data_IF_351811417242
#
_entry.id   IF_351811417242
#
_cell.length_a   1.000
_cell.length_b   1.000
_cell.length_c   1.000
_cell.angle_alpha   90.00
_cell.angle_beta   90.00
_cell.angle_gamma   90.00
#
_symmetry.space_group_name_H-M   'P 1'
#
loop_
_entity.id
_entity.type
_entity.pdbx_description
1 polymer ?
#
# COMPACT_ATOMS: atom_id res chain seq x y z
N UNK A 1 -36.61 -46.60 -60.65
CA UNK A 1 -36.69 -46.50 -59.39
C UNK A 1 -35.41 -45.88 -58.73
N UNK A 2 -35.97 -44.26 -58.38
CA UNK A 2 -34.63 -43.33 -57.83
C UNK A 2 -33.57 -43.78 -57.03
N UNK A 3 -32.45 -43.36 -57.39
CA UNK A 3 -30.98 -43.14 -56.43
C UNK A 3 -31.52 -42.25 -54.98
N UNK A 4 -31.21 -42.75 -54.15
CA UNK A 4 -31.44 -41.89 -52.68
C UNK A 4 -30.08 -41.36 -52.23
N UNK A 5 -29.88 -39.87 -52.10
CA UNK A 5 -28.35 -38.92 -52.13
C UNK A 5 -28.94 -39.09 -50.24
N UNK A 6 -27.98 -40.02 -49.79
CA UNK A 6 -27.55 -39.45 -48.01
C UNK A 6 -26.80 -37.73 -48.06
N UNK A 7 -27.07 -36.77 -47.68
CA UNK A 7 -26.63 -35.72 -47.33
C UNK A 7 -26.05 -35.53 -46.34
N UNK A 8 -24.77 -35.48 -46.27
CA UNK A 8 -24.31 -35.34 -44.78
C UNK A 8 -24.05 -34.16 -44.35
N UNK A 9 -25.30 -33.35 -43.46
CA UNK A 9 -25.16 -32.31 -42.70
C UNK A 9 -23.72 -31.68 -42.07
N UNK A 10 -23.11 -30.66 -42.78
CA UNK A 10 -21.84 -30.25 -42.02
C UNK A 10 -22.92 -28.87 -40.67
N UNK A 11 -23.04 -29.20 -39.58
CA UNK A 11 -23.21 -27.95 -38.81
C UNK A 11 -21.86 -27.16 -38.60
N UNK A 12 -21.00 -26.46 -39.70
CA UNK A 12 -20.68 -25.34 -39.78
C UNK A 12 -21.65 -24.80 -37.95
N UNK A 13 -21.33 -24.46 -36.76
CA UNK A 13 -21.39 -23.61 -36.15
C UNK A 13 -20.57 -22.53 -36.34
N UNK A 14 -21.62 -21.34 -36.63
CA UNK A 14 -21.34 -19.77 -36.76
C UNK A 14 -19.89 -19.80 -35.41
N UNK A 15 -18.48 -19.11 -35.72
CA UNK A 15 -17.92 -18.77 -34.58
C UNK A 15 -18.48 -16.91 -34.96
N UNK A 16 -19.25 -16.70 -34.07
CA UNK A 16 -19.35 -15.41 -33.78
C UNK A 16 -18.09 -15.10 -33.10
N UNK A 17 -17.13 -14.10 -34.35
CA UNK A 17 -15.97 -13.27 -34.09
C UNK A 17 -16.78 -12.38 -33.43
N UNK A 18 -17.03 -11.90 -31.83
CA UNK A 18 -17.08 -10.75 -30.83
C UNK A 18 -15.78 -10.30 -31.37
N UNK A 19 -15.89 -9.03 -31.90
CA UNK A 19 -14.58 -8.18 -31.78
C UNK A 19 -14.43 -7.89 -30.19
N UNK A 20 -13.20 -7.93 -29.55
CA UNK A 20 -12.50 -7.73 -28.19
C UNK A 20 -11.70 -6.03 -28.83
N UNK A 21 -12.95 -5.33 -28.18
CA UNK A 21 -12.06 -4.32 -28.03
C UNK A 21 -10.55 -3.90 -27.16
N UNK A 22 -10.31 -2.86 -27.19
CA UNK A 22 -8.63 -2.75 -26.98
C UNK A 22 -9.38 -2.55 -25.16
N UNK A 23 -8.66 -3.32 -24.46
CA UNK A 23 -8.93 -2.95 -22.78
C UNK A 23 -9.28 -3.69 -21.60
N UNK A 24 -9.65 -5.46 -21.65
CA UNK A 24 -10.53 -5.65 -21.03
C UNK A 24 -8.68 -7.18 -20.48
N UNK A 25 -7.51 -6.49 -19.85
CA UNK A 25 -6.91 -7.57 -19.09
C UNK A 25 -7.47 -8.57 -18.22
N UNK A 26 -7.43 -9.64 -18.54
CA UNK A 26 -8.47 -10.71 -17.79
C UNK A 26 -7.42 -10.52 -16.51
N UNK A 27 -8.78 -10.39 -15.33
CA UNK A 27 -8.79 -10.49 -13.74
C UNK A 27 -8.12 -11.60 -13.46
N UNK A 28 -7.30 -11.79 -12.96
CA UNK A 28 -6.64 -13.22 -12.22
C UNK A 28 -7.76 -14.30 -11.78
N UNK A 29 -8.05 -15.92 -12.68
CA UNK A 29 -9.07 -16.55 -12.03
C UNK A 29 -9.23 -16.99 -11.03
N UNK A 30 -8.35 -16.42 -9.90
CA UNK A 30 -8.38 -16.55 -8.15
C UNK A 30 -9.40 -15.55 -7.86
N UNK A 31 -9.12 -14.25 -8.52
CA UNK A 31 -9.61 -12.94 -8.11
C UNK A 31 -10.94 -13.07 -8.55
N UNK A 32 -11.62 -13.34 -9.42
CA UNK A 32 -12.93 -14.08 -9.91
C UNK A 32 -14.04 -14.88 -9.13
N UNK A 33 -12.78 -15.66 -8.44
CA UNK A 33 -13.53 -16.79 -7.56
C UNK A 33 -13.61 -15.97 -6.21
N UNK A 34 -12.44 -14.91 -5.63
CA UNK A 34 -12.59 -14.36 -4.30
C UNK A 34 -13.75 -13.18 -4.66
N UNK A 35 -13.96 -12.59 -5.48
CA UNK A 35 -14.86 -11.94 -5.81
C UNK A 35 -16.43 -12.28 -5.72
N UNK A 36 -16.80 -13.42 -6.63
CA UNK A 36 -17.95 -13.96 -6.18
C UNK A 36 -17.94 -14.92 -4.77
N UNK A 37 -16.96 -14.74 -3.89
CA UNK A 37 -17.59 -15.39 -2.26
C UNK A 37 -17.67 -13.80 -1.40
N UNK A 38 -16.88 -12.71 -2.08
CA UNK A 38 -17.50 -11.45 -1.40
C UNK A 38 -18.53 -10.52 -2.37
N UNK A 39 -19.07 -10.76 -3.18
CA UNK A 39 -20.15 -9.97 -4.01
C UNK A 39 -21.76 -10.19 -3.33
N UNK A 40 -21.80 -8.83 -2.68
CA UNK A 40 -23.35 -8.14 -2.57
C UNK A 40 -24.20 -9.21 -2.11
N UNK A 41 -24.86 -9.39 -1.23
CA UNK A 41 -25.91 -9.63 -0.11
C UNK A 41 -27.02 -9.32 -0.71
N UNK A 42 -28.18 -9.39 -1.83
CA UNK A 42 -29.60 -8.95 -2.04
C UNK A 42 -30.00 -9.13 -0.47
N UNK A 43 -30.66 -8.33 -0.01
CA UNK A 43 -31.35 -8.14 1.64
C UNK A 43 -31.97 -9.34 2.23
N UNK A 44 -31.28 -9.35 3.61
CA UNK A 44 -31.37 -10.42 4.36
C UNK A 44 -31.85 -9.70 5.49
N UNK A 45 -32.75 -10.03 6.55
CA UNK A 45 -33.28 -9.02 7.53
C UNK A 45 -32.34 -9.73 8.95
N UNK A 46 -32.31 -8.75 9.85
CA UNK A 46 -31.83 -8.42 10.50
C UNK A 46 -31.48 -9.31 11.77
N UNK A 47 -32.54 -10.18 12.05
CA UNK A 47 -33.31 -10.85 13.04
C UNK A 47 -32.32 -11.62 13.31
N UNK A 48 -31.53 -12.61 12.73
CA UNK A 48 -30.79 -14.13 12.17
C UNK A 48 -29.75 -14.63 13.03
N UNK A 49 -28.91 -13.71 12.79
CA UNK A 49 -27.31 -13.65 12.17
C UNK A 49 -26.39 -13.04 13.73
N UNK A 50 -27.12 -12.92 14.84
CA UNK A 50 -26.18 -11.87 16.21
C UNK A 50 -25.45 -12.94 16.79
N UNK A 51 -24.78 -14.58 16.21
CA UNK A 51 -24.38 -15.40 16.83
C UNK A 51 -22.56 -15.56 15.80
N UNK A 52 -22.91 -15.44 15.00
CA UNK A 52 -21.26 -15.90 14.19
C UNK A 52 -20.53 -14.82 13.47
N UNK A 53 -20.98 -13.10 14.00
CA UNK A 53 -20.11 -12.23 13.21
C UNK A 53 -19.29 -11.14 14.06
N UNK A 54 -19.06 -12.02 15.28
CA UNK A 54 -18.89 -11.07 16.62
C UNK A 54 -19.15 -9.60 17.09
N UNK A 55 -20.71 -9.80 16.67
CA UNK A 55 -21.33 -8.55 17.04
C UNK A 55 -21.82 -8.45 18.36
N UNK A 56 -21.08 -7.96 18.67
CA UNK A 56 -21.82 -7.44 20.41
C UNK A 56 -22.82 -6.66 20.72
N UNK A 57 -24.48 -7.02 21.02
CA UNK A 57 -25.50 -6.15 21.42
C UNK A 57 -25.25 -5.81 22.89
N UNK A 58 -24.95 -4.49 23.07
CA UNK A 58 -25.68 -4.04 24.40
C UNK A 58 -26.96 -2.97 24.13
N UNK A 59 -27.80 -3.87 25.06
CA UNK A 59 -29.18 -3.53 24.61
C UNK A 59 -29.53 -2.54 26.15
N UNK A 60 -28.86 -1.20 25.57
CA UNK A 60 -29.17 0.11 26.72
C UNK A 60 -30.44 0.57 27.12
N UNK A 61 -31.52 -0.08 27.54
CA UNK A 61 -32.86 0.47 27.48
C UNK A 61 -33.06 1.54 28.31
N UNK A 62 -33.11 2.31 27.29
CA UNK A 62 -34.32 3.59 27.02
C UNK A 62 -34.34 3.97 25.72
N UNK A 63 -35.35 4.49 24.85
CA UNK A 63 -35.63 4.48 23.70
C UNK A 63 -35.75 3.82 22.62
N UNK A 64 -35.84 3.30 21.47
CA UNK A 64 -36.11 2.27 20.46
C UNK A 64 -34.87 2.07 19.87
N UNK A 65 -34.05 2.71 19.94
CA UNK A 65 -33.21 2.52 19.32
C UNK A 65 -31.80 1.43 20.02
N UNK A 66 -31.60 0.34 19.53
CA UNK A 66 -30.05 -0.45 19.57
C UNK A 66 -28.84 -0.01 19.58
N UNK A 67 -27.91 -0.04 20.00
CA UNK A 67 -26.38 0.27 19.76
C UNK A 67 -25.82 -0.87 19.80
N UNK A 68 -25.07 -1.17 19.08
CA UNK A 68 -24.50 -2.32 17.80
C UNK A 68 -22.59 -2.25 17.80
N UNK A 69 -21.84 -2.51 18.36
CA UNK A 69 -20.75 -2.32 17.90
C UNK A 69 -20.11 -3.40 17.11
N UNK A 70 -19.70 -3.23 15.72
CA UNK A 70 -19.12 -3.93 14.27
C UNK A 70 -17.98 -4.05 13.83
N UNK A 71 -17.07 -4.54 13.77
CA UNK A 71 -16.26 -4.33 12.63
C UNK A 71 -16.44 -2.92 11.53
N UNK A 72 -15.31 -1.90 11.72
CA UNK A 72 -16.00 -0.77 10.52
C UNK A 72 -15.59 -1.12 9.44
N UNK A 73 -14.91 -2.25 8.97
CA UNK A 73 -14.45 -2.29 7.53
C UNK A 73 -15.92 -3.48 6.90
N UNK A 74 -16.67 -4.21 7.83
CA UNK A 74 -17.90 -5.17 7.74
C UNK A 74 -18.88 -3.96 7.54
N UNK A 75 -18.94 -2.90 8.25
CA UNK A 75 -19.86 -1.94 8.37
C UNK A 75 -20.14 -1.30 7.45
N UNK A 76 -18.90 -0.81 7.01
CA UNK A 76 -18.85 0.03 5.75
C UNK A 76 -19.13 -0.75 4.49
N UNK A 77 -18.62 -1.90 4.09
CA UNK A 77 -19.02 -3.04 3.20
C UNK A 77 -20.93 -3.13 3.38
N UNK A 78 -21.19 -2.87 4.29
CA UNK A 78 -22.91 -3.61 3.95
C UNK A 78 -23.52 -2.38 3.94
N UNK A 79 -23.15 -0.87 4.59
CA UNK A 79 -24.48 0.19 5.04
C UNK A 79 -23.75 1.50 4.03
N UNK A 80 -22.25 1.31 3.68
CA UNK A 80 -21.75 2.43 2.49
C UNK A 80 -20.84 2.75 3.11
N UNK A 81 -19.83 3.60 2.36
CA UNK A 81 -18.59 3.79 2.42
C UNK A 81 -18.33 4.89 3.68
N UNK A 82 -19.14 5.78 4.01
CA UNK A 82 -19.47 6.64 4.52
C UNK A 82 -20.88 6.34 5.55
N UNK A 83 -21.14 5.53 5.95
CA UNK A 83 -21.85 5.23 7.22
C UNK A 83 -21.69 6.18 8.35
N UNK A 84 -23.71 6.21 8.91
CA UNK A 84 -23.25 7.35 10.15
C UNK A 84 -22.75 9.05 9.54
N UNK A 85 -22.27 9.04 8.15
CA UNK A 85 -21.65 10.16 7.50
C UNK A 85 -22.38 10.46 6.46
N UNK A 86 -23.61 9.84 6.08
CA UNK A 86 -23.99 10.11 4.26
C UNK A 86 -23.98 11.64 4.02
N UNK A 87 -24.28 12.93 4.54
CA UNK A 87 -24.32 13.85 3.85
C UNK A 87 -22.74 14.93 4.27
N UNK A 88 -21.93 13.91 4.60
CA UNK A 88 -20.25 14.52 4.54
C UNK A 88 -19.43 13.65 2.95
N UNK A 89 -18.84 15.56 3.04
CA UNK A 89 -17.79 14.94 1.88
C UNK A 89 -16.53 14.29 2.12
N UNK A 90 -15.87 13.92 1.36
CA UNK A 90 -14.41 13.70 1.76
C UNK A 90 -13.55 15.21 1.58
N UNK A 91 -12.38 15.32 2.24
CA UNK A 91 -11.95 16.40 2.35
C UNK A 91 -10.50 16.09 1.94
N UNK A 92 -9.55 16.71 1.33
CA UNK A 92 -8.36 16.45 0.37
C UNK A 92 -7.71 18.02 1.47
N UNK A 93 -7.10 17.28 1.99
CA UNK A 93 -5.75 18.07 2.53
C UNK A 93 -4.79 19.14 1.62
N UNK A 94 -4.51 18.83 0.52
CA UNK A 94 -3.58 19.70 -0.17
C UNK A 94 -3.55 18.43 -1.76
N UNK A 95 -3.06 19.17 -3.00
CA UNK A 95 -2.36 18.48 -3.86
C UNK A 95 -3.05 18.06 -4.63
N UNK A 96 -4.47 18.58 -4.73
CA UNK A 96 -5.42 18.08 -5.51
C UNK A 96 -5.54 18.94 -6.85
N UNK A 97 -5.92 17.42 -7.95
CA UNK A 97 -5.02 17.57 -9.60
C UNK A 97 -6.25 17.32 -10.39
N UNK A 98 -5.99 17.61 -11.61
CA UNK A 98 -7.27 17.47 -12.67
C UNK A 98 -6.54 16.27 -13.48
N UNK A 99 -5.05 16.66 -13.58
CA UNK A 99 -4.21 15.48 -14.17
C UNK A 99 -3.34 14.34 -13.81
N UNK A 100 -3.35 13.26 -13.78
CA UNK A 100 -2.49 12.13 -12.96
C UNK A 100 -1.11 12.71 -13.57
N UNK A 101 0.03 11.43 -12.96
CA UNK A 101 1.79 11.49 -13.16
C UNK A 101 1.88 11.81 -15.06
N UNK A 102 1.04 11.34 -15.97
CA UNK A 102 1.39 11.32 -17.41
C UNK A 102 0.96 12.28 -18.14
N UNK A 103 0.50 13.29 -16.99
CA UNK A 103 -0.48 14.67 -17.75
C UNK A 103 -2.03 14.00 -18.42
N UNK A 104 -2.55 13.06 -18.12
CA UNK A 104 -3.85 12.84 -18.56
C UNK A 104 -4.80 12.78 -17.54
N UNK A 105 -5.99 13.75 -18.08
CA UNK A 105 -6.73 13.81 -17.17
C UNK A 105 -7.87 12.51 -16.98
N UNK A 106 -8.00 12.81 -15.32
CA UNK A 106 -8.49 11.89 -14.56
C UNK A 106 -9.85 12.14 -15.44
N UNK A 107 -10.69 10.89 -15.15
CA UNK A 107 -11.97 10.21 -15.38
C UNK A 107 -11.98 9.26 -14.15
N UNK A 108 -13.83 9.09 -13.88
CA UNK A 108 -14.43 8.16 -12.35
C UNK A 108 -13.74 6.93 -13.31
N UNK A 109 -12.03 6.26 -12.88
CA UNK A 109 -11.64 4.92 -12.62
C UNK A 109 -12.18 3.65 -12.51
N UNK A 110 -12.69 2.78 -13.52
CA UNK A 110 -13.58 1.43 -13.05
C UNK A 110 -12.44 0.72 -12.13
N UNK A 111 -12.99 0.27 -11.04
CA UNK A 111 -12.19 -0.46 -10.03
C UNK A 111 -11.49 -1.40 -10.43
N UNK A 112 -11.69 -2.15 -11.50
CA UNK A 112 -11.48 -3.22 -12.26
C UNK A 112 -10.45 -2.93 -12.73
N UNK A 113 -10.32 -2.48 -13.55
CA UNK A 113 -9.10 -1.70 -14.40
C UNK A 113 -8.23 -1.26 -13.29
N UNK A 114 -8.42 -0.35 -12.67
CA UNK A 114 -7.08 -0.15 -11.43
C UNK A 114 -6.73 -1.43 -10.65
N UNK A 115 -7.74 -2.36 -9.97
CA UNK A 115 -7.28 -3.53 -10.06
C UNK A 115 -6.06 -4.47 -10.69
N UNK A 116 -6.52 -4.38 -11.72
CA UNK A 116 -5.43 -4.75 -13.06
C UNK A 116 -4.08 -4.45 -13.23
N UNK A 117 -4.04 -3.62 -13.10
CA UNK A 117 -2.56 -2.06 -12.63
C UNK A 117 -2.06 -2.86 -11.61
N UNK A 118 -2.77 -2.61 -10.23
CA UNK A 118 -1.96 -2.91 -9.30
C UNK A 118 -1.65 -4.58 -8.45
N UNK A 119 -2.17 -4.81 -9.52
CA UNK A 119 -2.14 -6.47 -9.39
C UNK A 119 -0.88 -7.19 -9.62
N UNK A 120 -0.41 -8.12 -8.91
CA UNK A 120 0.66 -8.11 -8.90
C UNK A 120 0.91 -9.49 -9.88
N UNK A 121 2.12 -9.49 -11.34
CA UNK A 121 1.75 -10.53 -11.98
C UNK A 121 2.93 -11.81 -11.37
N UNK A 122 3.49 -12.00 -10.42
CA UNK A 122 3.76 -13.33 -9.90
C UNK A 122 2.25 -13.89 -8.66
N UNK A 123 2.19 -14.96 -8.87
CA UNK A 123 1.12 -15.80 -8.26
C UNK A 123 1.28 -16.12 -7.05
N UNK A 124 3.01 -16.15 -7.00
CA UNK A 124 3.61 -16.22 -5.26
C UNK A 124 3.41 -15.02 -4.68
N UNK A 125 3.08 -13.88 -5.36
CA UNK A 125 3.29 -12.74 -4.20
C UNK A 125 1.58 -12.07 -4.27
N UNK A 126 0.65 -12.90 -5.26
CA UNK A 126 -1.01 -12.55 -5.42
C UNK A 126 -1.33 -12.41 -4.42
N UNK A 127 -0.99 -13.35 -3.43
CA UNK A 127 -1.70 -14.07 -1.41
C UNK A 127 -1.57 -12.14 -1.13
N UNK A 128 -1.02 -11.77 -1.15
CA UNK A 128 -0.22 -10.63 -0.19
C UNK A 128 -0.78 -9.14 -0.25
N UNK A 129 -2.00 -9.10 -1.84
CA UNK A 129 -2.30 -8.32 -2.58
C UNK A 129 -3.49 -7.60 -1.59
N UNK A 130 -3.55 -6.53 -1.57
CA UNK A 130 -4.92 -5.98 -0.88
C UNK A 130 -6.07 -5.53 -1.65
N UNK A 131 -6.55 -5.52 -2.25
CA UNK A 131 -7.43 -4.73 -3.47
C UNK A 131 -8.65 -3.90 -2.40
N UNK A 132 -8.34 -4.29 -1.35
CA UNK A 132 -9.87 -3.38 -0.45
C UNK A 132 -9.94 -1.69 -0.89
N UNK A 133 -8.87 -1.33 -0.76
CA UNK A 133 -9.44 -0.41 -0.97
C UNK A 133 -9.53 0.34 -2.20
N UNK A 134 -8.97 -0.10 -3.08
CA UNK A 134 -9.27 -0.16 -4.75
C UNK A 134 -11.16 -0.44 -4.82
N UNK A 135 -11.65 -1.54 -4.10
CA UNK A 135 -12.73 -1.95 -4.56
C UNK A 135 -13.84 -0.87 -4.02
N UNK A 136 -13.59 -0.28 -3.12
CA UNK A 136 -14.06 0.82 -2.66
C UNK A 136 -14.56 1.54 -3.84
N UNK A 137 -14.19 1.99 -4.86
CA UNK A 137 -14.58 2.62 -5.74
C UNK A 137 -15.66 1.81 -6.80
N UNK A 138 -16.16 0.56 -6.28
CA UNK A 138 -17.56 0.31 -6.92
C UNK A 138 -18.49 1.00 -6.53
N UNK A 139 -18.50 1.61 -5.14
CA UNK A 139 -19.62 2.45 -5.03
C UNK A 139 -20.03 3.89 -5.75
N UNK A 140 -20.50 4.08 -6.54
CA UNK A 140 -20.57 5.39 -7.35
C UNK A 140 -20.49 6.44 -6.48
N UNK A 141 -21.19 6.80 -5.30
CA UNK A 141 -21.18 8.02 -4.54
C UNK A 141 -19.83 8.28 -3.91
N UNK A 142 -19.00 7.07 -3.42
CA UNK A 142 -17.45 7.73 -3.21
C UNK A 142 -16.92 7.82 -4.26
N UNK A 143 -16.56 6.81 -5.31
CA UNK A 143 -15.93 7.28 -7.01
C UNK A 143 -16.23 8.47 -7.30
N UNK A 144 -17.64 9.01 -7.58
CA UNK A 144 -17.48 10.80 -7.85
C UNK A 144 -17.23 11.54 -6.93
N UNK A 145 -16.25 11.17 -5.83
CA UNK A 145 -15.97 12.26 -5.07
C UNK A 145 -14.15 11.80 -4.97
N UNK A 146 -13.85 10.69 -5.58
CA UNK A 146 -12.26 10.54 -5.66
C UNK A 146 -11.65 11.65 -6.88
N UNK A 147 -10.53 12.04 -6.17
CA UNK A 147 -9.63 13.00 -7.16
C UNK A 147 -8.32 12.79 -6.94
N UNK A 148 -7.66 12.52 -8.32
CA UNK A 148 -5.77 12.14 -8.09
C UNK A 148 -5.46 13.46 -7.32
N UNK A 149 -4.60 13.29 -6.77
CA UNK A 149 -3.47 14.28 -5.28
C UNK A 149 -2.11 13.95 -6.01
N UNK A 150 -1.46 15.65 -6.04
CA UNK A 150 -0.12 15.21 -6.09
C UNK A 150 0.47 16.48 -4.70
N UNK A 151 1.02 15.74 -3.85
CA UNK A 151 1.46 16.41 -2.79
C UNK A 151 3.05 16.90 -2.40
N UNK A 152 3.37 17.61 -1.87
CA UNK A 152 4.91 18.36 -1.91
C UNK A 152 6.01 16.92 -1.18
N UNK A 153 4.86 16.31 -0.42
CA UNK A 153 5.61 14.69 0.71
C UNK A 153 5.86 13.72 -0.90
N UNK A 154 4.51 13.58 -1.61
CA UNK A 154 4.94 12.50 -2.82
C UNK A 154 6.08 12.76 -3.72
N UNK A 155 6.02 14.17 -4.24
CA UNK A 155 7.19 14.40 -4.94
C UNK A 155 8.49 14.53 -4.24
N UNK A 156 8.68 14.35 -2.88
CA UNK A 156 9.82 14.52 -2.31
C UNK A 156 10.38 12.77 -2.20
N UNK A 157 9.23 12.34 -1.62
CA UNK A 157 9.34 10.52 -1.58
C UNK A 157 10.01 9.88 -2.91
N UNK A 158 9.05 10.31 -4.21
CA UNK A 158 9.42 9.72 -5.45
C UNK A 158 10.26 10.18 -5.61
N UNK A 159 11.25 11.41 -5.66
CA UNK A 159 12.49 11.72 -6.36
C UNK A 159 13.34 11.41 -5.31
N UNK A 160 13.99 11.00 -4.11
CA UNK A 160 14.54 10.04 -3.18
C UNK A 160 14.61 8.77 -3.78
N UNK A 161 13.04 7.93 -3.97
CA UNK A 161 13.17 6.83 -4.23
C UNK A 161 13.68 6.37 -5.41
N UNK A 162 14.02 7.59 -6.73
CA UNK A 162 14.77 7.24 -8.16
C UNK A 162 16.46 7.22 -7.63
N UNK A 163 17.17 7.71 -6.43
CA UNK A 163 18.24 7.40 -5.75
C UNK A 163 18.65 5.71 -5.39
N UNK A 164 16.99 5.25 -4.40
CA UNK A 164 17.27 4.08 -4.00
C UNK A 164 16.92 2.85 -5.61
N UNK A 165 16.32 3.11 -6.64
CA UNK A 165 16.35 2.72 -8.08
C UNK A 165 17.06 2.42 -8.62
N UNK A 166 18.39 3.47 -8.53
CA UNK A 166 19.17 3.41 -8.99
C UNK A 166 20.39 2.58 -8.10
N UNK A 167 20.56 2.56 -7.42
CA UNK A 167 21.44 1.66 -6.61
C UNK A 167 20.80 -0.02 -6.75
N UNK A 168 19.18 -0.23 -6.57
CA UNK A 168 18.64 -1.68 -6.89
C UNK A 168 18.98 -2.02 -8.30
N UNK A 169 18.69 -0.75 -9.36
CA UNK A 169 18.87 -1.85 -10.42
C UNK A 169 20.36 -2.31 -11.08
N UNK A 170 21.87 -2.08 -10.31
CA UNK A 170 22.73 -2.44 -10.16
C UNK A 170 23.73 -3.26 -9.35
N UNK A 171 22.31 -3.83 -8.61
CA UNK A 171 23.23 -5.20 -7.66
C UNK A 171 22.29 -6.55 -8.64
N UNK A 172 22.93 -7.79 -7.91
CA UNK A 172 22.42 -8.71 -9.17
C UNK A 172 22.05 -9.69 -7.95
N UNK A 173 21.32 -9.18 -7.04
CA UNK A 173 20.77 -10.06 -6.05
C UNK A 173 19.53 -9.05 -5.38
N UNK A 174 19.29 -8.39 -6.13
CA UNK A 174 18.04 -7.50 -6.06
C UNK A 174 16.82 -7.97 -5.65
N UNK A 175 16.39 -9.38 -6.49
CA UNK A 175 15.17 -10.30 -6.40
C UNK A 175 15.51 -11.02 -5.25
N UNK A 176 16.43 -11.03 -4.26
CA UNK A 176 16.35 -11.47 -2.77
C UNK A 176 16.35 -10.54 -1.73
N UNK A 177 15.60 -9.62 -2.20
CA UNK A 177 14.82 -8.54 -0.86
C UNK A 177 13.67 -8.31 -1.28
N UNK A 178 12.87 -8.11 0.01
CA UNK A 178 11.70 -7.32 0.16
C UNK A 178 11.43 -6.40 0.58
N UNK A 179 11.01 -5.62 -0.31
CA UNK A 179 10.95 -4.25 0.33
C UNK A 179 9.78 -3.62 1.23
N UNK A 180 9.57 -3.05 2.50
CA UNK A 180 8.49 -2.91 3.10
C UNK A 180 8.32 -1.36 3.31
N UNK A 181 7.56 -0.84 2.20
CA UNK A 181 7.63 0.87 2.24
C UNK A 181 6.36 1.23 3.59
N UNK A 182 6.34 1.90 4.51
CA UNK A 182 5.97 2.20 5.91
C UNK A 182 5.66 3.63 6.09
N UNK A 183 5.66 4.50 4.62
CA UNK A 183 5.35 5.91 4.35
C UNK A 183 3.89 6.14 4.88
N UNK A 184 3.40 7.77 5.13
CA UNK A 184 1.89 8.12 5.10
C UNK A 184 1.42 7.27 3.47
N UNK A 185 0.04 6.94 3.71
CA UNK A 185 -0.12 6.24 2.53
C UNK A 185 0.07 7.20 1.07
N UNK A 186 -0.37 8.42 0.50
CA UNK A 186 0.24 8.83 -0.85
C UNK A 186 1.43 8.66 -0.95
N UNK A 187 2.37 8.74 0.06
CA UNK A 187 3.61 8.75 -0.13
C UNK A 187 4.20 7.17 -0.19
N UNK A 188 3.75 6.61 0.27
CA UNK A 188 4.06 5.29 0.15
C UNK A 188 3.52 4.53 -1.38
N UNK A 189 2.61 5.12 -1.75
CA UNK A 189 2.05 4.61 -3.36
C UNK A 189 3.01 5.70 -4.17
N UNK A 190 3.73 6.59 -4.03
CA UNK A 190 4.85 7.74 -4.98
C UNK A 190 6.00 6.96 -4.65
N UNK A 191 6.52 6.16 -4.12
CA UNK A 191 7.32 5.59 -3.91
C UNK A 191 7.59 4.14 -4.51
N UNK A 192 6.15 3.76 -4.54
CA UNK A 192 5.95 1.80 -5.48
C UNK A 192 6.03 2.82 -6.84
N UNK A 193 5.28 3.99 -7.56
CA UNK A 193 5.22 4.56 -8.55
C UNK A 193 6.80 4.59 -8.79
N UNK A 194 7.84 5.32 -8.15
CA UNK A 194 8.81 5.41 -8.60
C UNK A 194 9.69 3.68 -8.56
N UNK A 195 9.22 2.99 -8.27
CA UNK A 195 9.58 1.81 -8.31
C UNK A 195 9.49 0.73 -9.14
N UNK A 196 8.19 1.09 -9.94
CA UNK A 196 7.40 0.36 -10.78
C UNK A 196 8.18 -0.48 -11.75
N UNK A 197 8.94 0.04 -12.43
CA UNK A 197 10.18 -0.63 -13.60
C UNK A 197 10.71 -1.82 -12.88
N UNK A 198 11.05 -1.68 -12.00
CA UNK A 198 12.34 -2.55 -11.23
C UNK A 198 11.37 -3.46 -10.09
N UNK A 199 10.77 -3.41 -9.37
CA UNK A 199 10.31 -3.67 -8.62
C UNK A 199 8.55 -4.26 -8.74
N UNK A 200 8.13 -5.63 -8.23
CA UNK A 200 6.68 -6.25 -8.61
C UNK A 200 6.22 -5.11 -7.15
N UNK A 201 5.54 -3.89 -7.17
CA UNK A 201 4.32 -2.94 -6.57
C UNK A 201 3.44 -4.19 -6.18
N UNK A 202 3.14 -3.82 -4.88
CA UNK A 202 1.87 -4.51 -3.81
C UNK A 202 1.42 -3.81 -2.68
N UNK A 203 0.59 -3.68 -3.07
CA UNK A 203 -0.37 -2.36 -2.28
C UNK A 203 -1.36 -3.18 -1.10
N UNK A 204 -0.67 -2.79 0.30
CA UNK A 204 -1.66 -3.15 1.09
C UNK A 204 -2.60 -3.18 2.15
N UNK A 205 -2.75 -2.10 1.61
CA UNK A 205 -4.17 -1.12 2.07
C UNK A 205 -5.32 -1.69 2.12
N UNK A 206 -5.63 -2.15 3.88
CA UNK A 206 -7.20 -2.78 4.03
C UNK A 206 -8.26 -1.75 4.75
N UNK A 207 -8.30 -0.98 3.74
CA UNK A 207 -9.42 0.14 4.12
C UNK A 207 -10.73 0.46 3.26
N UNK A 208 -11.56 1.16 3.51
CA UNK A 208 -12.17 1.84 3.20
C UNK A 208 -12.30 3.11 3.39
N UNK A 209 -12.28 4.50 2.44
CA UNK A 209 -12.64 5.52 3.07
C UNK A 209 -13.62 5.92 3.71
N UNK A 210 -13.69 6.71 4.99
CA UNK A 210 -15.12 7.16 5.67
C UNK A 210 -14.39 8.90 5.61
N UNK A 211 -15.40 9.91 5.46
CA UNK A 211 -15.30 11.48 5.69
C UNK A 211 -15.04 11.84 7.20
N UNK A 212 -15.11 10.99 7.96
CA UNK A 212 -14.56 10.88 9.63
C UNK A 212 -13.58 9.96 10.14
N UNK A 213 -12.80 9.42 8.54
CA UNK A 213 -11.98 7.80 9.48
C UNK A 213 -10.89 9.19 9.56
N UNK A 214 -10.37 8.34 10.80
CA UNK A 214 -8.89 8.35 11.21
C UNK A 214 -8.00 7.88 10.65
N UNK A 215 -8.05 7.18 9.50
CA UNK A 215 -7.20 6.47 8.85
C UNK A 215 -7.81 7.52 7.12
N UNK A 216 -6.86 8.24 6.74
CA UNK A 216 -7.34 9.47 5.64
C UNK A 216 -7.16 8.58 4.13
N UNK A 217 -7.86 7.23 4.18
CA UNK A 217 -7.30 6.39 3.07
C UNK A 217 -8.26 7.22 1.52
N UNK A 218 -9.19 7.91 1.18
CA UNK A 218 -9.07 8.71 0.71
C UNK A 218 -8.38 9.28 -0.44
N UNK A 219 -7.23 9.78 0.82
CA UNK A 219 -6.18 10.67 0.13
C UNK A 219 -4.84 9.44 -0.39
N UNK A 220 -5.16 8.10 0.00
CA UNK A 220 -3.86 7.44 -0.60
C UNK A 220 -4.79 7.02 -1.61
N UNK A 221 -5.92 6.42 -1.76
CA UNK A 221 -6.41 5.92 -3.10
C UNK A 221 -6.87 7.31 -4.12
N UNK A 222 -6.45 8.72 -3.69
CA UNK A 222 -6.50 9.73 -4.82
C UNK A 222 -4.89 9.20 -5.50
N UNK A 223 -3.91 9.01 -4.53
CA UNK A 223 -2.55 9.05 -5.14
C UNK A 223 -2.21 7.46 -5.62
N UNK A 224 -2.93 6.64 -5.66
CA UNK A 224 -3.39 5.33 -6.42
C UNK A 224 -3.71 5.64 -7.60
N UNK A 225 -4.69 6.74 -7.77
CA UNK A 225 -5.73 7.14 -8.71
C UNK A 225 -4.78 8.30 -9.76
N UNK A 226 -3.53 9.01 -9.13
CA UNK A 226 -2.66 9.85 -10.09
C UNK A 226 -1.72 9.36 -10.38
N UNK A 227 -1.06 7.80 -9.79
CA UNK A 227 0.30 7.42 -10.82
C UNK A 227 -0.05 6.32 -11.20
N UNK A 228 -1.76 6.01 -11.53
CA UNK A 228 -2.26 4.78 -12.21
C UNK A 228 -1.75 4.21 -13.79
N UNK A 229 -1.51 5.49 -14.14
CA UNK A 229 -0.92 5.11 -16.07
C UNK A 229 0.28 4.98 -15.61
N UNK A 230 1.11 5.93 -15.04
CA UNK A 230 2.53 5.60 -14.43
C UNK A 230 3.10 4.30 -14.49
N UNK A 231 1.97 3.41 -13.27
CA UNK A 231 2.62 2.42 -12.97
C UNK A 231 2.33 1.35 -13.94
N UNK A 232 1.21 1.30 -15.21
CA UNK A 232 0.77 0.62 -15.70
C UNK A 232 1.54 0.54 -16.76
N UNK A 233 2.64 1.89 -17.74
CA UNK A 233 3.33 1.54 -18.43
C UNK A 233 5.13 1.45 -17.65
N UNK A 234 5.27 1.75 -16.65
CA UNK A 234 6.59 0.82 -16.02
C UNK A 234 6.26 -0.53 -15.89
N UNK A 235 5.34 -1.18 -15.56
CA UNK A 235 4.89 -2.55 -15.07
C UNK A 235 5.03 -3.37 -16.20
N UNK A 236 4.90 -3.06 -17.85
CA UNK A 236 5.54 -3.59 -18.80
C UNK A 236 6.83 -3.87 -18.92
N UNK A 237 7.50 -3.17 -18.47
CA UNK A 237 9.42 -3.18 -18.07
C UNK A 237 9.50 -4.14 -17.57
N UNK A 238 8.79 -4.70 -16.56
CA UNK A 238 9.23 -5.02 -15.10
C UNK A 238 9.61 -6.75 -15.33
N UNK A 239 11.34 -6.83 -14.93
CA UNK A 239 11.58 -8.24 -15.09
C UNK A 239 10.67 -9.63 -14.11
N UNK A 240 10.35 -10.79 -14.65
CA UNK A 240 10.09 -11.78 -13.91
C UNK A 240 10.22 -11.98 -12.80
N UNK A 241 11.68 -11.82 -12.35
CA UNK A 241 12.58 -12.25 -10.56
C UNK A 241 13.00 -10.92 -10.43
N UNK A 242 11.81 -9.68 -10.57
CA UNK A 242 12.23 -8.51 -9.83
C UNK A 242 11.69 -8.46 -8.37
N UNK A 243 12.57 -7.73 -7.44
CA UNK A 243 12.32 -7.98 -6.47
C UNK A 243 10.68 -7.41 -5.98
N UNK A 244 10.20 -7.62 -4.71
CA UNK A 244 8.99 -7.32 -4.46
C UNK A 244 9.19 -5.85 -3.34
N UNK A 245 8.05 -4.66 -3.93
CA UNK A 245 8.12 -3.94 -2.41
C UNK A 245 6.77 -3.51 -2.44
N UNK A 246 6.13 -4.13 -1.15
CA UNK A 246 4.91 -3.93 -0.10
C UNK A 246 4.96 -2.61 0.28
N UNK A 247 3.50 -2.32 -0.13
CA UNK A 247 3.18 -0.56 0.24
C UNK A 247 2.35 -0.75 1.56
N UNK A 248 2.25 0.11 2.54
CA UNK A 248 2.00 -0.33 3.90
C UNK A 248 1.60 1.50 4.07
N UNK A 249 0.69 1.51 4.54
CA UNK A 249 0.30 3.03 5.34
C UNK A 249 0.43 3.19 7.07
N UNK A 250 1.86 4.19 7.00
CA UNK A 250 2.17 4.48 8.42
C UNK A 250 1.33 5.01 9.29
N UNK A 251 0.15 5.46 8.80
CA UNK A 251 -0.70 5.72 9.56
C UNK A 251 -2.29 5.09 9.72
N UNK A 252 -1.98 4.09 9.70
CA UNK A 252 -3.00 2.78 9.75
C UNK A 252 -3.18 2.27 11.11
N UNK A 253 -2.17 2.71 12.26
CA UNK A 253 -2.50 2.69 13.60
C UNK A 253 -2.41 4.16 14.29
N UNK A 254 -2.89 5.03 13.63
CA UNK A 254 -2.87 6.56 13.79
C UNK A 254 -4.08 6.35 15.36
N UNK A 255 -3.68 6.90 16.61
CA UNK A 255 -4.39 7.07 17.78
C UNK A 255 -5.88 7.04 17.23
N UNK A 256 -7.11 6.30 17.66
CA UNK A 256 -7.94 6.77 18.01
C UNK A 256 -8.39 6.61 19.41
N UNK A 257 -8.96 8.34 19.46
CA UNK A 257 -10.28 8.53 20.28
C UNK A 257 -11.82 8.32 19.79
N UNK A 258 -12.63 8.04 20.95
CA UNK A 258 -13.54 7.40 20.64
C UNK A 258 -14.42 8.80 20.99
N UNK A 259 -14.29 9.90 19.98
CA UNK A 259 -15.25 11.15 19.39
C UNK A 259 -16.18 11.02 18.70
N UNK A 260 -16.68 11.81 18.41
CA UNK A 260 -18.06 11.43 18.00
C UNK A 260 -17.80 12.95 16.39
N UNK A 261 -16.64 13.07 16.40
CA UNK A 261 -15.94 13.37 14.81
C UNK A 261 -14.97 12.79 14.17
N UNK A 262 -14.68 11.40 15.14
CA UNK A 262 -14.09 10.09 14.31
C UNK A 262 -14.38 8.96 14.33
N UNK A 263 -13.93 8.20 12.98
CA UNK A 263 -14.58 6.84 12.66
C UNK A 263 -13.55 6.27 12.44
N UNK A 264 -13.19 4.65 13.35
CA UNK A 264 -12.25 4.03 13.59
C UNK A 264 -11.85 2.81 12.24
N UNK A 265 -11.43 3.52 11.39
CA UNK A 265 -10.71 2.87 9.98
C UNK A 265 -9.72 2.11 10.09
N UNK A 266 -9.27 2.04 11.32
CA UNK A 266 -7.74 2.17 11.76
C UNK A 266 -7.95 -0.12 11.00
N UNK A 267 -6.50 -0.30 10.57
CA UNK A 267 -5.91 -1.74 10.05
C UNK A 267 -5.02 -2.65 10.74
N UNK A 268 -4.94 -3.60 10.25
CA UNK A 268 -3.23 -3.94 10.25
C UNK A 268 -2.90 -4.61 9.02
N UNK A 269 -1.15 -4.67 8.97
CA UNK A 269 -0.53 -4.87 7.78
C UNK A 269 -0.32 -6.12 7.62
N UNK A 270 -0.67 -7.22 6.43
CA UNK A 270 -0.49 -8.35 5.82
C UNK A 270 0.33 -8.15 5.18
N UNK A 271 1.41 -9.61 5.85
CA UNK A 271 2.91 -9.49 5.41
C UNK A 271 2.93 -11.23 5.14
N UNK A 272 3.92 -11.37 4.45
CA UNK A 272 4.13 -13.07 4.52
C UNK A 272 4.94 -13.46 5.52
N UNK A 273 4.71 -14.57 5.68
CA UNK A 273 5.83 -15.52 6.94
C UNK A 273 7.08 -15.93 6.66
N UNK A 274 7.79 -15.61 7.47
CA UNK A 274 9.00 -16.22 6.85
C UNK A 274 9.10 -17.39 6.21
N UNK A 275 8.51 -18.45 6.33
CA UNK A 275 8.57 -19.15 5.64
C UNK A 275 7.88 -19.20 4.16
N UNK A 276 7.39 -18.27 3.84
CA UNK A 276 6.46 -17.84 2.62
C UNK A 276 7.96 -16.71 2.07
N UNK A 277 8.40 -16.27 2.75
CA UNK A 277 9.62 -15.24 2.02
C UNK A 277 10.99 -15.98 1.82
N UNK A 278 11.34 -17.26 1.99
CA UNK A 278 12.73 -18.10 2.30
C UNK A 278 12.04 -19.22 0.71
N UNK A 279 10.76 -19.53 0.58
CA UNK A 279 10.34 -20.44 -0.55
C UNK A 279 10.58 -19.31 -1.81
N UNK A 280 10.69 -18.19 -1.70
CA UNK A 280 10.48 -17.02 -3.04
C UNK A 280 11.95 -16.84 -2.98
N UNK A 281 12.92 -17.33 -2.06
CA UNK A 281 14.68 -17.09 -2.41
C UNK A 281 14.59 -15.44 -1.94
N UNK A 282 13.90 -15.11 -1.29
CA UNK A 282 14.14 -13.81 -0.29
C UNK A 282 14.86 -14.29 1.24
N UNK A 283 16.55 -13.17 1.11
CA UNK A 283 17.08 -13.17 2.41
C UNK A 283 17.16 -12.19 2.86
N UNK A 284 16.74 -10.96 2.80
CA UNK A 284 16.79 -9.69 3.20
C UNK A 284 15.29 -8.80 2.90
N UNK A 285 15.11 -8.43 4.14
CA UNK A 285 13.75 -7.26 4.17
C UNK A 285 14.48 -5.44 4.00
N UNK A 286 14.13 -4.70 3.47
CA UNK A 286 14.49 -3.66 3.42
C UNK A 286 13.34 -2.64 4.41
N UNK A 287 13.26 -2.44 4.97
CA UNK A 287 11.98 -1.82 6.01
C UNK A 287 12.32 -0.03 5.52
N UNK A 288 11.42 0.34 4.51
CA UNK A 288 11.83 1.87 4.32
C UNK A 288 11.07 2.37 5.15
N UNK A 289 11.50 3.76 5.53
CA UNK A 289 10.58 4.97 6.32
C UNK A 289 11.35 6.39 6.03
N UNK A 290 10.59 7.33 6.48
CA UNK A 290 10.76 8.14 5.74
C UNK A 290 11.95 8.81 6.17
N UNK A 291 11.91 8.88 7.84
CA UNK A 291 13.30 10.21 8.68
C UNK A 291 13.83 9.57 9.37
N UNK A 292 14.48 9.84 10.30
CA UNK A 292 15.48 9.24 11.51
C UNK A 292 14.24 9.56 12.62
N UNK A 293 13.22 10.09 12.28
CA UNK A 293 11.95 10.29 13.52
C UNK A 293 11.64 9.01 13.72
N UNK A 294 11.32 7.97 12.58
CA UNK A 294 11.34 6.59 12.81
C UNK A 294 12.32 5.73 13.18
N UNK A 295 12.06 5.24 14.70
CA UNK A 295 13.95 4.54 15.16
C UNK A 295 13.20 3.44 15.07
N UNK A 296 12.14 2.79 15.66
CA UNK A 296 11.60 1.63 15.03
C UNK A 296 10.66 1.31 14.37
N UNK A 297 9.92 -0.35 14.10
CA UNK A 297 8.81 -0.55 13.26
C UNK A 297 7.18 -0.37 14.10
N UNK A 298 5.96 0.12 13.21
CA UNK A 298 4.77 -0.01 13.89
C UNK A 298 4.77 -1.81 14.78
N UNK A 299 3.74 -1.26 15.21
CA UNK A 299 3.41 -2.48 16.40
C UNK A 299 3.03 -3.47 16.20
N UNK A 300 1.99 -3.36 14.59
CA UNK A 300 1.83 -4.44 13.86
C UNK A 300 2.68 -5.45 13.21
N UNK A 301 3.94 -4.16 13.04
CA UNK A 301 5.27 -5.57 12.34
C UNK A 301 6.32 -6.07 13.33
N UNK A 302 5.97 -5.89 13.92
CA UNK A 302 7.23 -6.16 15.16
C UNK A 302 7.24 -7.75 15.48
N UNK A 303 6.27 -8.16 15.77
CA UNK A 303 6.66 -10.06 15.44
C UNK A 303 6.79 -10.62 14.64
N UNK A 304 6.62 -9.92 13.25
CA UNK A 304 6.81 -10.31 11.97
C UNK A 304 8.47 -10.15 11.79
N UNK A 305 8.62 -9.01 12.01
CA UNK A 305 10.45 -8.63 12.06
C UNK A 305 11.31 -9.85 12.59
N UNK A 306 10.52 -9.23 13.93
CA UNK A 306 11.48 -10.35 15.05
C UNK A 306 11.47 -11.87 14.33
N UNK A 307 10.43 -12.18 13.69
CA UNK A 307 10.19 -13.33 13.28
C UNK A 307 11.18 -13.92 12.02
N UNK A 308 11.49 -13.04 11.16
CA UNK A 308 11.94 -12.87 10.05
C UNK A 308 13.57 -13.19 10.06
N UNK A 309 13.41 -12.27 11.52
CA UNK A 309 14.87 -12.12 11.94
C UNK A 309 15.54 -13.44 12.97
N UNK A 310 14.86 -14.12 13.03
CA UNK A 310 15.23 -15.45 13.87
C UNK A 310 15.22 -16.66 12.76
N UNK A 311 14.37 -16.41 11.79
CA UNK A 311 14.56 -17.36 10.35
C UNK A 311 15.97 -16.82 9.78
N UNK A 312 16.43 -15.72 10.21
CA UNK A 312 17.77 -15.89 9.13
C UNK A 312 17.63 -14.30 7.81
N UNK A 313 16.44 -14.07 8.13
CA UNK A 313 15.96 -13.08 6.92
C UNK A 313 16.39 -11.97 7.60
N UNK A 314 17.16 -10.89 6.65
CA UNK A 314 18.43 -9.98 7.40
C UNK A 314 17.52 -8.84 7.27
N UNK A 315 16.66 -8.54 8.68
CA UNK A 315 15.80 -7.22 8.34
C UNK A 315 16.55 -6.02 8.95
N UNK A 316 16.79 -4.40 7.79
CA UNK A 316 17.30 -3.68 8.08
C UNK A 316 16.14 -2.48 7.62
N UNK A 317 16.72 -1.19 8.13
CA UNK A 317 15.84 -0.31 8.21
C UNK A 317 16.77 0.71 7.31
N UNK A 318 15.93 1.30 6.25
CA UNK A 318 16.59 2.57 4.98
C UNK A 318 15.40 3.74 5.49
N UNK A 319 16.12 4.66 5.50
CA UNK A 319 15.36 6.12 5.82
C UNK A 319 15.52 7.14 4.54
N UNK A 320 14.34 7.58 3.98
CA UNK A 320 14.28 8.27 2.52
C UNK A 320 15.06 9.13 3.00
N UNK A 321 14.96 9.76 3.76
CA UNK A 321 15.81 10.77 4.43
C UNK A 321 17.73 10.86 4.27
N UNK A 322 17.83 9.19 4.32
CA UNK A 322 19.16 8.88 3.99
C UNK A 322 19.88 9.51 2.18
N UNK A 323 18.77 9.48 1.23
CA UNK A 323 18.59 9.83 -0.01
C UNK A 323 19.01 11.67 -0.04
N UNK A 324 20.14 12.02 0.01
CA UNK A 324 20.11 13.94 0.31
C UNK A 324 20.54 14.30 -1.09
N UNK A 325 19.72 15.58 -1.48
CA UNK A 325 19.78 15.97 -3.11
C UNK A 325 21.26 16.41 -3.36
N UNK A 326 21.32 16.51 -4.33
CA UNK A 326 22.99 16.76 -5.08
C UNK A 326 22.78 17.36 -6.00
N UNK A 327 23.31 18.85 -6.35
CA UNK A 327 22.61 19.90 -7.48
C UNK A 327 23.77 20.07 -8.17
N UNK A 328 23.87 19.14 -9.81
CA UNK A 328 24.47 19.43 -10.63
C UNK A 328 24.65 20.32 -11.52
N UNK A 329 25.18 21.22 -11.68
CA UNK A 329 25.62 21.67 -13.07
C UNK A 329 25.76 20.98 -14.13
N UNK A 330 25.18 21.37 -15.02
CA UNK A 330 24.95 21.09 -16.45
C UNK A 330 25.33 21.82 -17.57
N UNK A 331 26.20 21.59 -18.43
CA UNK A 331 25.93 23.06 -19.18
C UNK A 331 25.47 22.63 -20.74
N UNK A 332 24.13 23.28 -20.71
CA UNK A 332 23.28 22.77 -21.58
C UNK A 332 23.82 23.05 -23.14
N UNK A 333 24.33 22.43 -23.82
CA UNK A 333 24.99 22.89 -25.14
C UNK A 333 23.65 22.79 -26.02
N UNK A 334 23.10 24.25 -26.50
CA UNK A 334 22.18 24.39 -27.07
C UNK A 334 23.25 24.68 -28.51
N UNK A 335 22.52 23.79 -29.72
CA UNK A 335 23.51 23.98 -30.83
C UNK A 335 22.45 24.74 -31.82
N UNK A 336 23.20 26.00 -31.39
CA UNK A 336 22.40 27.29 -32.37
C UNK A 336 22.66 27.16 -33.55
N UNK A 337 22.33 27.21 -34.51
CA UNK A 337 22.53 27.40 -36.22
C UNK A 337 22.93 27.96 -36.71
N UNK A 338 23.31 29.26 -35.73
CA UNK A 338 24.67 30.38 -36.04
C UNK A 338 25.98 30.02 -36.01
N UNK A 339 26.27 29.45 -35.04
CA UNK A 339 27.29 28.84 -34.38
C UNK A 339 28.17 29.67 -33.12
N UNK A 340 27.00 30.82 -32.61
CA UNK A 340 27.33 31.29 -31.50
C UNK A 340 26.89 29.84 -30.01
N UNK A 341 27.89 29.69 -29.13
CA UNK A 341 27.74 28.57 -28.26
C UNK A 341 27.30 29.09 -26.88
N UNK A 342 25.71 29.83 -26.85
CA UNK A 342 25.15 30.04 -25.56
C UNK A 342 25.64 28.87 -24.85
N UNK A 343 26.46 28.86 -23.83
CA UNK A 343 26.31 28.04 -22.74
C UNK A 343 25.38 27.90 -21.64
N UNK A 344 24.30 28.17 -21.49
CA UNK A 344 22.94 27.84 -20.37
C UNK A 344 23.20 26.93 -19.37
N UNK A 345 23.82 27.35 -18.32
CA UNK A 345 23.89 26.02 -17.34
C UNK A 345 22.82 25.69 -16.75
N UNK A 346 22.46 24.72 -16.89
CA UNK A 346 21.20 23.88 -15.83
C UNK A 346 21.19 23.14 -14.94
N UNK A 347 20.49 23.55 -13.65
CA UNK A 347 21.00 22.65 -12.45
C UNK A 347 20.08 21.53 -12.35
N UNK A 348 20.88 19.97 -12.39
CA UNK A 348 20.24 18.62 -12.28
C UNK A 348 20.09 18.31 -11.49
N UNK A 349 19.33 18.44 -10.02
CA UNK A 349 19.01 17.91 -8.81
C UNK A 349 19.27 16.02 -8.99
N UNK A 350 19.87 15.50 -8.13
CA UNK A 350 19.82 14.34 -8.15
C UNK A 350 19.59 13.91 -6.05
N UNK A 351 19.19 12.77 -6.27
CA UNK A 351 19.31 11.93 -4.56
C UNK A 351 19.96 10.95 -4.09
N UNK A 352 21.15 11.07 -3.99
CA UNK A 352 22.34 9.83 -3.74
C UNK A 352 21.68 9.64 -1.96
N UNK A 353 22.06 8.18 -1.62
CA UNK A 353 22.33 7.52 -0.64
C UNK A 353 23.49 8.06 0.10
N UNK A 354 23.85 8.98 1.28
CA UNK A 354 25.01 9.96 2.23
C UNK A 354 25.05 11.10 1.50
N UNK A 355 24.64 11.30 0.64
CA UNK A 355 24.11 12.93 -0.57
C UNK A 355 25.21 12.88 -1.15
N UNK A 356 26.42 11.95 -1.57
CA UNK A 356 26.93 12.13 -2.52
C UNK A 356 27.12 11.00 -3.66
N UNK A 357 26.89 11.29 -5.03
CA UNK A 357 27.66 10.01 -5.96
C UNK A 357 28.37 9.37 -5.38
N UNK A 358 29.22 9.57 -4.64
CA UNK A 358 30.62 8.77 -4.46
C UNK A 358 30.17 8.01 -2.96
N UNK A 359 28.96 8.33 -1.98
CA UNK A 359 28.58 7.64 -0.99
C UNK A 359 27.40 6.18 -1.63
N UNK A 360 27.30 6.04 -2.24
CA UNK A 360 26.40 4.99 -2.99
C UNK A 360 27.08 3.92 -2.70
N UNK A 361 28.46 3.75 -2.79
CA UNK A 361 29.19 2.36 -2.45
C UNK A 361 29.18 2.04 -1.77
N UNK A 362 28.95 2.81 -0.63
CA UNK A 362 28.34 2.37 0.82
C UNK A 362 27.40 1.59 1.07
N UNK A 363 26.53 1.48 0.14
CA UNK A 363 25.08 1.27 0.16
C UNK A 363 24.85 -0.08 0.61
N UNK A 364 25.62 -0.79 -0.56
CA UNK A 364 25.97 -2.21 -0.54
C UNK A 364 26.47 -2.91 0.74
N UNK A 365 27.12 -2.03 1.25
CA UNK A 365 27.91 -2.67 2.31
C UNK A 365 26.82 -2.57 3.30
N UNK A 366 26.26 -1.18 3.72
CA UNK A 366 25.22 -1.29 4.87
C UNK A 366 24.07 -2.01 4.53
N UNK A 367 23.68 -2.59 3.75
CA UNK A 367 22.36 -3.47 3.17
C UNK A 367 22.46 -4.72 3.08
N UNK A 368 23.92 -5.27 2.70
CA UNK A 368 24.09 -6.65 2.50
C UNK A 368 24.07 -6.98 0.75
N UNK A 369 24.01 -5.92 -0.05
CA UNK A 369 24.12 -6.30 -1.33
C UNK A 369 25.14 -6.91 -2.03
N UNK A 370 25.65 -7.67 -2.65
CA UNK A 370 26.37 -8.07 -3.52
C UNK A 370 27.20 -6.76 -4.10
N UNK A 371 28.31 -6.17 -4.02
CA UNK A 371 29.16 -5.10 -4.23
C UNK A 371 29.00 -5.34 -5.86
N UNK A 372 28.31 -4.44 -6.54
CA UNK A 372 28.61 -4.26 -8.10
C UNK A 372 30.43 -3.98 -8.56
N UNK A 373 30.23 -4.30 -9.84
CA UNK A 373 31.95 -4.28 -9.79
C UNK A 373 32.59 -2.88 -10.05
N UNK A 374 30.82 -2.16 -10.84
CA UNK A 374 31.08 -0.89 -11.31
C UNK A 374 30.10 0.04 -10.55
N UNK A 375 29.79 1.04 -9.67
CA UNK A 375 28.51 1.78 -9.77
C UNK A 375 28.99 2.88 -10.63
N UNK A 376 27.72 2.83 -11.07
CA UNK A 376 27.14 3.73 -12.19
C UNK A 376 26.63 4.90 -12.05
N UNK A 377 26.27 6.12 -11.85
CA UNK A 377 25.48 7.02 -12.08
C UNK A 377 25.14 7.86 -13.07
N UNK A 378 23.76 8.83 -13.20
CA UNK A 378 23.59 9.03 -14.21
C UNK A 378 24.04 10.98 -14.03
N UNK A 379 24.93 11.31 -14.73
CA UNK A 379 25.65 12.49 -14.42
C UNK A 379 25.05 13.28 -15.95
N UNK A 380 24.78 14.68 -16.00
CA UNK A 380 24.56 15.40 -17.71
C UNK A 380 23.82 14.70 -18.74
N UNK A 381 23.11 13.47 -18.18
CA UNK A 381 22.24 12.53 -18.96
C UNK A 381 23.25 11.61 -19.43
N UNK A 382 24.21 11.25 -19.20
CA UNK A 382 25.55 10.39 -19.54
C UNK A 382 25.75 9.22 -18.15
N UNK A 383 25.65 8.21 -18.95
CA UNK A 383 25.99 7.44 -17.90
C UNK A 383 27.43 6.88 -17.07
N UNK A 384 27.83 7.37 -15.82
CA UNK A 384 29.14 7.91 -15.49
C UNK A 384 29.90 6.94 -14.69
N UNK A 385 31.12 5.97 -14.63
CA UNK A 385 31.66 5.55 -14.01
C UNK A 385 32.21 5.79 -12.46
N UNK A 386 31.41 4.99 -11.37
CA UNK A 386 31.78 5.97 -10.10
C UNK A 386 33.17 5.18 -9.78
N UNK A 387 34.67 5.58 -9.35
CA UNK A 387 35.80 4.85 -8.85
C UNK A 387 35.41 4.61 -7.58
N UNK A 388 35.65 3.44 -6.48
CA UNK A 388 35.62 3.42 -5.57
C UNK A 388 36.10 3.82 -4.49
N UNK A 389 36.01 4.93 -3.46
CA UNK A 389 36.68 5.62 -2.47
C UNK A 389 37.60 4.41 -1.70
N UNK A 390 38.59 5.36 -1.18
CA UNK A 390 39.68 4.54 -0.57
C UNK A 390 39.43 5.19 0.97
N UNK A 391 38.81 6.03 1.21
CA UNK A 391 38.31 6.58 2.09
C UNK A 391 37.05 6.16 2.95
N UNK A 392 36.95 5.58 4.03
CA UNK A 392 35.30 5.27 4.57
C UNK A 392 34.45 6.32 4.68
N UNK A 393 33.02 5.77 4.91
CA UNK A 393 32.00 6.70 4.89
C UNK A 393 32.05 7.96 6.63
N UNK A 394 31.23 8.78 5.62
CA UNK A 394 31.36 10.24 7.08
C UNK A 394 30.07 9.82 7.82
N UNK A 395 29.65 8.75 7.48
CA UNK A 395 28.27 8.05 8.48
C UNK A 395 27.92 6.86 8.47
N UNK A 396 27.01 6.48 9.95
CA UNK A 396 27.44 5.21 10.08
C UNK A 396 26.40 4.43 9.64
N UNK A 397 26.32 2.41 9.69
CA UNK A 397 25.90 1.96 8.95
C UNK A 397 24.53 2.04 9.78
N UNK A 398 23.56 1.40 9.82
CA UNK A 398 22.08 1.55 10.15
C UNK A 398 22.00 0.17 10.72
N UNK A 399 22.01 1.07 12.39
CA UNK A 399 21.79 0.19 13.60
C UNK A 399 20.53 -0.49 13.92
N UNK A 400 19.37 -0.49 13.50
CA UNK A 400 18.63 -0.82 13.53
C UNK A 400 18.22 -2.37 13.37
N UNK A 401 17.97 -3.21 14.58
CA UNK A 401 17.39 -4.43 14.20
C UNK A 401 16.13 -4.95 15.15
N UNK A 402 15.21 -5.46 14.29
CA UNK A 402 13.97 -5.91 15.10
C UNK A 402 14.28 -6.64 16.28
N UNK A 403 14.00 -6.45 17.32
CA UNK A 403 13.59 -6.92 18.84
C UNK A 403 12.41 -7.04 19.19
N UNK A 404 12.17 -8.11 19.77
CA UNK A 404 10.91 -8.32 20.53
C UNK A 404 10.62 -7.60 21.43
N UNK A 405 9.05 -6.49 21.83
CA UNK A 405 9.28 -5.47 22.45
C UNK A 405 7.28 -5.91 22.85
N UNK A 406 7.23 -5.70 23.88
CA UNK A 406 5.52 -5.18 24.07
C UNK A 406 5.13 -4.33 23.30
N UNK A 407 3.63 -4.85 22.48
CA UNK A 407 2.98 -3.99 21.68
C UNK A 407 1.70 -4.36 22.26
N UNK A 408 1.26 -3.33 22.11
CA UNK A 408 -0.58 -3.67 21.79
C UNK A 408 -1.32 -4.38 21.53
N UNK A 409 -0.44 -5.28 20.41
CA UNK A 409 -0.70 -6.86 19.68
C UNK A 409 -0.46 -8.26 21.01
N UNK A 410 0.86 -7.68 21.43
CA UNK A 410 1.43 -8.91 22.07
C UNK A 410 0.61 -9.99 22.95
N UNK A 411 -0.23 -9.36 23.66
CA UNK A 411 -1.50 -9.96 24.72
C UNK A 411 -2.14 -10.55 23.97
N UNK A 412 -3.06 -10.88 22.44
CA UNK A 412 -3.72 -11.65 22.02
C UNK A 412 -3.10 -13.17 21.42
N UNK A 413 -2.07 -13.49 21.95
CA UNK A 413 -1.50 -14.85 21.57
C UNK A 413 -2.59 -16.11 22.62
N UNK A 414 -4.04 -16.37 21.87
CA UNK A 414 -4.58 -17.68 22.73
C UNK A 414 -4.96 -18.81 21.19
N UNK A 415 -3.57 -19.63 20.93
CA UNK A 415 -3.72 -20.07 19.78
C UNK A 415 -2.01 -20.25 18.68
N UNK A 416 -1.59 -21.13 19.03
CA UNK A 416 -1.00 -21.58 17.90
C UNK A 416 0.15 -21.52 16.11
N UNK A 417 -0.73 -20.53 16.10
CA UNK A 417 -0.66 -20.16 14.52
C UNK A 417 -0.29 -18.78 14.33
N UNK A 418 1.31 -19.20 14.06
CA UNK A 418 2.27 -17.49 13.24
C UNK A 418 1.59 -17.71 11.95
N UNK A 419 1.20 -16.62 11.22
CA UNK A 419 0.98 -16.85 9.63
C UNK A 419 -0.41 -15.82 9.43
N UNK A 420 -1.10 -14.83 8.94
CA UNK A 420 -2.53 -14.75 8.32
C UNK A 420 -3.22 -14.90 9.81
N UNK A 421 -3.85 -13.98 10.92
CA UNK A 421 -4.78 -13.54 11.12
C UNK A 421 -4.69 -13.10 12.67
N UNK A 422 -3.73 -11.76 12.67
CA UNK A 422 -3.10 -11.61 13.47
C UNK A 422 -4.76 -11.17 14.38
N UNK A 423 -5.01 -11.25 15.83
CA UNK A 423 -6.34 -11.04 16.48
C UNK A 423 -5.91 -9.94 17.05
N UNK A 424 -7.24 -9.17 16.61
CA UNK A 424 -7.43 -7.21 17.07
C UNK A 424 -7.68 -7.74 18.49
N UNK A 425 -6.78 -6.27 19.07
CA UNK A 425 -7.42 -6.07 20.42
C UNK A 425 -8.64 -5.69 20.62
N UNK A 426 -9.34 -6.11 21.77
CA UNK A 426 -10.82 -5.30 22.07
C UNK A 426 -10.70 -3.87 21.60
N UNK A 427 -11.90 -3.71 20.99
CA UNK A 427 -12.60 -2.42 20.25
C UNK A 427 -11.52 -2.02 19.24
N UNK A 428 -10.38 -2.47 18.48
CA UNK A 428 -9.71 -1.94 17.44
C UNK A 428 -10.62 -2.27 16.28
N UNK A 429 -10.20 -1.23 15.52
CA UNK A 429 -10.92 -0.95 14.03
C UNK A 429 -12.70 -1.21 14.53
N UNK A 430 -13.07 -1.16 15.53
CA UNK A 430 -14.71 -1.42 15.68
C UNK A 430 -15.27 -0.09 16.13
N UNK A 431 -16.35 0.10 14.99
CA UNK A 431 -17.22 1.59 15.30
C UNK A 431 -18.43 0.97 15.93
N UNK A 432 -19.11 2.02 17.35
CA UNK A 432 -20.62 1.71 17.61
C UNK A 432 -21.59 2.26 16.66
N UNK A 433 -22.48 1.49 16.15
CA UNK A 433 -23.61 2.66 15.52
C UNK A 433 -25.05 2.13 16.00
N UNK A 434 -25.61 3.27 16.25
CA UNK A 434 -27.68 3.32 16.39
C UNK A 434 -27.99 2.50 15.25
N UNK A 435 -29.16 1.60 15.44
CA UNK A 435 -29.56 0.76 14.88
C UNK A 435 -30.94 1.28 14.57
N UNK A 436 -31.88 1.84 14.08
CA UNK A 436 -33.49 1.67 14.10
C UNK A 436 -34.06 0.21 14.32
N UNK A 437 -35.31 0.26 14.30
CA UNK A 437 -35.91 -0.80 14.34
C UNK A 437 -36.52 -2.28 13.58
N UNK A 438 -35.95 -1.03 12.13
CA UNK A 438 -36.15 -1.49 10.63
C UNK A 438 -34.47 -2.29 10.18
N UNK A 439 -33.36 -2.54 11.50
CA UNK A 439 -32.06 -2.78 10.79
C UNK A 439 -31.17 -1.45 10.66
N UNK A 440 -32.12 -0.50 10.14
CA UNK A 440 -31.24 0.44 9.13
C UNK A 440 -30.57 1.21 10.55
N UNK A 441 -28.94 1.34 9.86
CA UNK A 441 -28.04 2.48 10.94
C UNK A 441 -28.90 3.91 10.50
N UNK A 442 -28.73 4.55 11.69
CA UNK A 442 -29.43 5.33 11.91
C UNK A 442 -28.31 6.68 12.07
N UNK A 443 -27.26 6.11 12.87
CA UNK A 443 -25.68 7.24 12.95
C UNK A 443 -24.80 6.09 13.88
N UNK A 444 -23.65 6.48 13.29
CA UNK A 444 -22.19 6.61 14.22
C UNK A 444 -22.30 7.09 15.83
N UNK A 445 -22.38 6.68 16.93
CA UNK A 445 -22.11 6.96 18.10
C UNK A 445 -20.31 7.01 18.78
N UNK A 446 -19.96 7.81 19.39
CA UNK A 446 -18.74 7.16 20.14
C UNK A 446 -19.89 6.56 21.51
N UNK A 447 -19.78 5.19 21.11
CA UNK A 447 -20.58 4.19 22.10
C UNK A 447 -18.98 4.02 22.91
N UNK A 448 -19.03 4.21 24.02
CA UNK A 448 -18.25 4.01 25.58
C UNK A 448 -17.14 2.94 24.86
N UNK A 449 -15.83 3.09 24.29
CA UNK A 449 -14.99 1.54 24.03
C UNK A 449 -14.05 1.90 25.40
N UNK A 450 -14.50 1.06 26.34
CA UNK A 450 -14.08 0.54 27.93
C UNK A 450 -12.64 1.07 27.41
N UNK A 451 -12.48 2.03 28.94
CA UNK A 451 -10.99 2.72 28.89
C UNK A 451 -10.05 1.55 29.20
N UNK A 452 -8.85 1.63 28.55
CA UNK A 452 -7.92 1.04 28.49
C UNK A 452 -7.75 0.98 30.28
N UNK A 453 -7.32 -0.45 30.79
CA UNK A 453 -7.40 -0.27 31.85
C UNK A 453 -5.81 0.35 32.60
N UNK A 454 -5.70 1.15 33.13
CA UNK A 454 -4.69 2.31 34.21
C UNK A 454 -5.27 1.53 35.80
N UNK A 455 -5.01 0.29 35.65
CA UNK A 455 -4.96 -0.28 37.07
C UNK A 455 -4.65 0.22 38.11
N UNK A 456 -4.81 2.09 38.72
CA UNK A 456 -3.93 2.14 39.60
C UNK A 456 -4.55 1.80 40.62
N UNK A 457 -3.26 0.32 40.98
CA UNK A 457 -2.97 0.03 42.34
C UNK A 457 -3.14 1.20 43.78
N UNK A 458 -3.95 1.31 44.17
CA UNK A 458 -3.94 2.01 45.33
C UNK A 458 -3.79 1.50 46.75
N UNK A 459 -2.33 1.59 47.39
CA UNK A 459 -2.62 1.01 48.14
C UNK A 459 -3.19 1.42 49.39
N UNK A 460 -4.37 0.75 50.45
CA UNK A 460 -4.53 0.76 51.55
C UNK A 460 -3.90 0.16 52.73
N UNK A 461 -2.83 0.17 53.56
CA UNK A 461 -2.59 0.73 54.95
C UNK A 461 -3.08 0.23 56.29
N UNK A 462 -3.72 -1.04 56.74
CA UNK A 462 -4.00 -0.89 57.70
C UNK A 462 -2.93 -1.29 58.79
#
# INVERSE_FOLDING_TARGET
MGKRTKEKKNQVSAQTVRATGPGEAPLAGWFSKQLTRRSVGKGLAWTAVLGAAGISIYKVTNDDESEISADSLELQKKEGWNVGSTGKLLVFNEGLTAIDSVQKTWSAYDPNFLISIYQPRSSAIQPFFVPTLIQSLAQPSLNGQIRPINTALMNDCYQRTEGLRNLLSQTADANQTLIVCDLPGPASVAVGAAMADIAQVVPAFDNWPHPLGVVRSHETLAAMVYYANEIEEKKSKLADNAPVIMLLDSTRLTPYTNEDNQFDNRYLAKLPTADQLKQRGIKQVLYLVKDQLQTQELDDLNEEFVDWQKNGLATRMLRLSDFQPFDEPVVASKSSATGTTDGSTVTHRHYYYGGSPYSHWWFYSHYYYSTPRQVVVVRGGRSVPLPRPTSGPSFNPPAYRPASRPTMFSAARIGSSTGIGKTRPSGFGRTSVRVAQNGRVTGTRPGRSGSYGRSGGGWFSG
#
